data_IF_430283627493
#
_entry.id   IF_430283627493
#
_cell.length_a   1.000
_cell.length_b   1.000
_cell.length_c   1.000
_cell.angle_alpha   90.00
_cell.angle_beta   90.00
_cell.angle_gamma   90.00
#
_symmetry.space_group_name_H-M   'P 1'
#
loop_
_entity.id
_entity.type
_entity.pdbx_description
1 polymer ?
#
# COMPACT_ATOMS: atom_id res chain seq x y z
N UNK A 1 10.61 11.47 -3.27
CA UNK A 1 10.96 12.69 -2.12
C UNK A 1 11.29 12.07 -1.52
N UNK A 2 10.36 10.89 -0.30
CA UNK A 2 10.54 10.34 0.93
C UNK A 2 11.55 9.23 0.67
N UNK A 3 11.41 8.32 0.14
CA UNK A 3 12.50 7.22 -0.28
C UNK A 3 14.18 7.59 -0.49
N UNK A 4 13.76 8.59 -1.25
CA UNK A 4 15.66 9.55 -1.01
C UNK A 4 15.72 9.96 0.31
N UNK A 5 15.22 10.67 0.87
CA UNK A 5 15.26 11.14 2.56
C UNK A 5 15.85 10.02 3.58
N UNK A 6 15.25 8.82 3.54
CA UNK A 6 15.27 7.73 4.15
C UNK A 6 16.82 7.21 3.17
N UNK A 7 16.95 7.28 2.56
CA UNK A 7 18.45 7.12 2.08
C UNK A 7 18.10 5.45 0.97
N UNK A 8 16.90 5.60 1.00
CA UNK A 8 16.23 4.00 0.21
C UNK A 8 16.88 3.20 -1.01
N UNK A 9 17.80 2.26 -1.14
CA UNK A 9 18.94 1.90 -1.76
C UNK A 9 18.54 1.76 -3.40
N UNK A 10 17.05 1.45 -2.97
CA UNK A 10 16.37 1.03 -4.40
C UNK A 10 15.29 1.79 -4.51
N UNK A 11 15.79 3.28 -5.02
CA UNK A 11 15.06 4.40 -5.66
C UNK A 11 15.05 4.42 -6.83
N UNK A 12 15.90 4.28 -7.16
CA UNK A 12 15.47 4.32 -8.89
C UNK A 12 14.85 3.03 -9.58
N UNK A 13 14.92 1.87 -8.86
CA UNK A 13 13.91 0.78 -9.40
C UNK A 13 12.77 0.80 -9.20
N UNK A 14 11.92 1.43 -7.99
CA UNK A 14 11.13 1.57 -7.20
C UNK A 14 10.46 2.83 -8.08
N UNK A 15 11.02 3.78 -8.86
CA UNK A 15 10.53 4.82 -9.56
C UNK A 15 10.18 4.50 -10.80
N UNK A 16 11.28 3.40 -11.92
CA UNK A 16 10.29 2.70 -12.65
C UNK A 16 8.98 2.06 -12.57
N UNK A 17 9.39 1.16 -11.69
CA UNK A 17 7.97 0.54 -10.83
C UNK A 17 6.86 1.63 -11.44
N UNK A 18 7.14 2.68 -10.49
CA UNK A 18 6.05 3.58 -10.64
C UNK A 18 5.51 3.92 -11.69
N UNK A 19 6.67 4.59 -12.70
CA UNK A 19 6.69 4.57 -14.18
C UNK A 19 5.87 3.54 -15.17
N UNK A 20 6.19 2.14 -15.28
CA UNK A 20 5.51 1.19 -15.39
C UNK A 20 3.79 1.19 -15.39
N UNK A 21 3.57 1.21 -13.64
CA UNK A 21 2.18 1.45 -13.84
C UNK A 21 1.34 2.78 -14.00
N UNK A 22 1.98 3.62 -14.03
CA UNK A 22 1.32 4.77 -14.73
C UNK A 22 1.16 4.77 -16.46
N UNK A 23 1.56 4.10 -17.08
CA UNK A 23 2.44 3.59 -18.51
C UNK A 23 1.18 2.72 -18.60
N UNK A 24 0.68 1.93 -18.30
CA UNK A 24 -0.45 1.03 -18.12
C UNK A 24 -1.46 0.96 -18.04
N UNK A 25 -1.76 1.66 -16.25
CA UNK A 25 -3.37 2.52 -16.60
C UNK A 25 -3.51 3.56 -17.50
N UNK A 26 -2.81 4.59 -18.40
CA UNK A 26 -2.75 5.20 -19.29
C UNK A 26 -3.48 4.60 -20.70
N UNK A 27 -2.54 3.14 -20.84
CA UNK A 27 -2.94 2.60 -22.12
C UNK A 27 -4.40 1.57 -21.81
N UNK A 28 -4.65 1.23 -20.12
CA UNK A 28 -5.62 0.45 -20.28
C UNK A 28 -6.72 1.68 -20.47
N UNK A 29 -6.66 2.70 -19.84
CA UNK A 29 -7.91 3.92 -20.40
C UNK A 29 -7.99 4.15 -21.33
N UNK A 30 -7.15 4.48 -22.48
CA UNK A 30 -6.95 4.68 -23.76
C UNK A 30 -7.95 4.33 -24.65
N UNK A 31 -7.79 2.68 -24.16
CA UNK A 31 -9.23 1.41 -24.99
C UNK A 31 -10.44 1.80 -24.60
N UNK A 32 -10.80 2.12 -22.93
CA UNK A 32 -11.89 2.30 -23.03
C UNK A 32 -13.39 2.75 -24.22
N UNK A 33 -14.12 1.70 -24.24
CA UNK A 33 -15.16 1.58 -25.16
C UNK A 33 -16.90 2.23 -24.71
N UNK A 34 -16.47 1.54 -23.00
CA UNK A 34 -18.23 1.93 -22.67
C UNK A 34 -17.80 2.04 -20.89
N UNK A 35 -18.85 2.44 -20.31
CA UNK A 35 -18.86 2.14 -18.79
C UNK A 35 -18.44 1.13 -18.32
N UNK A 36 -19.07 0.26 -18.52
CA UNK A 36 -19.04 -1.25 -18.37
C UNK A 36 -17.30 -1.65 -18.71
N UNK A 37 -16.40 -1.56 -19.39
CA UNK A 37 -15.10 -1.65 -19.76
C UNK A 37 -14.33 -0.76 -18.72
N UNK A 38 -14.42 0.39 -19.05
CA UNK A 38 -14.02 1.30 -17.69
C UNK A 38 -14.07 0.63 -16.15
N UNK A 39 -15.40 0.19 -15.54
CA UNK A 39 -15.32 -0.81 -14.72
C UNK A 39 -14.51 -1.78 -14.49
N UNK A 40 -14.64 -2.68 -15.51
CA UNK A 40 -13.29 -4.31 -14.98
C UNK A 40 -12.24 -3.69 -15.36
N UNK A 41 -11.56 -2.56 -16.08
CA UNK A 41 -10.25 -1.76 -15.90
C UNK A 41 -9.95 -1.52 -14.82
N UNK A 42 -10.59 -1.00 -14.15
CA UNK A 42 -10.17 -0.11 -12.63
C UNK A 42 -10.70 -1.15 -11.87
N UNK A 43 -11.19 -1.77 -11.95
CA UNK A 43 -11.01 -2.97 -11.15
C UNK A 43 -9.47 -3.53 -11.24
N UNK A 44 -9.47 -3.95 -12.24
CA UNK A 44 -7.79 -4.60 -12.65
C UNK A 44 -6.47 -3.42 -11.98
N UNK A 45 -6.93 -2.54 -12.37
CA UNK A 45 -5.63 -1.15 -11.72
C UNK A 45 -5.75 -1.50 -10.51
N UNK A 46 -6.85 -1.07 -9.44
CA UNK A 46 -7.09 -1.07 -8.16
C UNK A 46 -6.62 -2.22 -7.31
N UNK A 47 -7.08 -3.68 -7.42
CA UNK A 47 -6.73 -4.96 -7.45
C UNK A 47 -5.43 -5.37 -7.49
N UNK A 48 -5.13 -5.73 -8.94
CA UNK A 48 -4.38 -6.04 -9.23
C UNK A 48 -2.68 -4.87 -8.95
N UNK A 49 -2.61 -3.93 -10.18
CA UNK A 49 -1.25 -3.07 -9.65
C UNK A 49 -1.22 -2.11 -8.30
N UNK A 50 -2.29 -1.73 -7.66
CA UNK A 50 -2.32 -0.97 -7.01
C UNK A 50 -2.16 -1.72 -5.40
N UNK A 51 -3.00 -3.05 -5.43
CA UNK A 51 -2.66 -3.40 -4.33
C UNK A 51 -1.51 -4.56 -4.01
N UNK A 52 -1.11 -4.91 -5.12
CA UNK A 52 0.14 -6.11 -5.59
C UNK A 52 1.59 -4.68 -4.96
N UNK A 53 1.35 -3.63 -5.82
CA UNK A 53 2.76 -2.62 -5.73
C UNK A 53 2.58 -2.30 -3.81
N UNK A 54 1.30 -2.06 -3.29
CA UNK A 54 1.87 -1.99 -1.74
C UNK A 54 2.17 -3.02 -0.88
N UNK A 55 1.76 -4.11 -1.41
CA UNK A 55 2.09 -5.14 -0.17
C UNK A 55 3.70 -5.70 -1.00
N UNK A 56 4.01 -6.05 -1.81
CA UNK A 56 5.11 -6.19 -2.43
C UNK A 56 6.00 -4.89 -2.77
N UNK A 57 6.07 -3.71 -2.96
CA UNK A 57 6.96 -2.99 -3.57
C UNK A 57 7.02 -1.77 -2.11
N UNK A 58 5.60 -1.14 -1.85
CA UNK A 58 5.91 -0.32 -0.70
C UNK A 58 6.32 -0.58 0.95
N UNK A 59 5.83 -1.75 0.98
CA UNK A 59 6.15 -2.58 2.14
C UNK A 59 8.04 -3.07 2.39
N UNK A 60 8.59 -3.08 1.18
CA UNK A 60 9.99 -2.93 1.20
C UNK A 60 10.62 -1.47 1.91
N UNK A 61 10.31 -0.50 1.19
CA UNK A 61 10.39 0.62 1.75
C UNK A 61 10.02 0.79 3.42
N UNK A 62 9.44 0.66 3.76
CA UNK A 62 8.65 0.23 5.23
C UNK A 62 9.90 -1.00 6.03
N UNK A 63 9.87 -1.72 5.38
CA UNK A 63 11.11 -2.46 6.05
C UNK A 63 12.54 -1.75 6.30
N UNK A 64 12.52 -1.37 5.50
CA UNK A 64 13.88 -0.54 5.09
C UNK A 64 13.71 0.71 6.13
N UNK A 65 12.79 1.57 6.30
CA UNK A 65 12.53 2.79 7.47
C UNK A 65 12.66 1.99 8.72
N UNK A 66 12.17 0.65 9.16
CA UNK A 66 12.64 0.47 10.15
C UNK A 66 13.78 -0.25 10.91
N UNK A 67 13.83 -1.05 9.95
CA UNK A 67 15.21 -1.90 9.38
C UNK A 67 16.03 -0.21 10.54
N UNK A 68 16.76 0.81 9.32
CA UNK A 68 17.40 2.06 9.94
C UNK A 68 16.94 2.88 10.95
N UNK A 69 15.70 2.14 11.59
CA UNK A 69 15.34 3.13 12.80
C UNK A 69 15.65 2.05 14.35
N UNK A 70 15.58 0.54 13.65
CA UNK A 70 15.84 -0.38 14.77
C UNK A 70 17.54 0.39 15.88
N UNK A 71 17.31 1.35 16.14
CA UNK A 71 18.08 1.36 17.81
C UNK A 71 17.56 1.93 18.69
N UNK A 72 15.64 1.78 18.75
CA UNK A 72 14.93 1.85 19.31
C UNK A 72 13.59 1.11 19.00
N UNK A 73 13.16 0.83 20.41
CA UNK A 73 12.06 -0.43 20.82
C UNK A 73 11.21 -0.92 19.43
N UNK A 74 11.17 -1.92 19.93
CA UNK A 74 9.98 -2.43 18.99
C UNK A 74 8.79 -3.18 19.27
N UNK A 75 7.86 -2.16 18.27
CA UNK A 75 6.60 -2.59 18.22
C UNK A 75 6.34 -3.19 16.39
N UNK A 76 6.19 -4.15 16.06
CA UNK A 76 6.02 -4.80 14.67
C UNK A 76 4.77 -4.49 14.77
N UNK A 77 4.04 -4.03 14.02
CA UNK A 77 2.72 -3.70 13.44
C UNK A 77 2.16 -5.15 12.14
N UNK A 78 1.81 -6.29 12.69
CA UNK A 78 1.69 -7.12 11.81
C UNK A 78 0.13 -7.07 11.27
N UNK A 79 0.11 -6.99 10.33
CA UNK A 79 -1.06 -6.53 9.10
C UNK A 79 -1.58 -7.81 8.60
N UNK A 80 -2.00 -9.20 9.64
CA UNK A 80 -2.30 -9.90 9.45
C UNK A 80 -3.76 -9.84 9.23
N UNK A 81 -4.19 -10.08 7.74
CA UNK A 81 -5.58 -10.12 7.61
C UNK A 81 -5.96 -11.56 8.16
N UNK A 82 -6.79 -11.15 9.22
CA UNK A 82 -7.30 -12.62 10.05
C UNK A 82 -8.01 -13.30 9.10
N UNK A 83 -7.40 -14.48 9.18
CA UNK A 83 -8.23 -15.67 7.93
C UNK A 83 -9.36 -15.86 9.38
N UNK A 84 -10.63 -15.66 9.04
CA UNK A 84 -11.85 -16.05 9.87
C UNK A 84 -11.61 -17.73 10.31
N UNK A 85 -11.49 -17.92 11.22
CA UNK A 85 -12.03 -19.16 11.96
C UNK A 85 -12.39 -19.02 13.47
N UNK A 86 -13.16 -18.89 13.85
CA UNK A 86 -13.62 -19.01 14.94
C UNK A 86 -13.19 -18.43 16.42
N UNK A 87 -13.17 -17.34 16.89
CA UNK A 87 -13.55 -16.94 17.89
C UNK A 87 -14.10 -15.52 18.36
N UNK A 88 -15.25 -15.64 18.95
CA UNK A 88 -16.78 -14.56 19.80
C UNK A 88 -15.93 -13.96 20.06
N UNK A 89 -15.29 -12.64 20.38
CA UNK A 89 -15.43 -11.67 21.26
C UNK A 89 -14.92 -10.37 20.10
N UNK A 90 -16.07 -9.49 20.49
CA UNK A 90 -16.29 -8.45 19.38
C UNK A 90 -15.51 -7.50 20.58
N UNK A 91 -14.42 -6.67 19.37
CA UNK A 91 -13.67 -5.95 20.17
C UNK A 91 -14.30 -4.13 20.01
N UNK A 92 -14.28 -4.01 21.25
CA UNK A 92 -15.33 -2.67 21.43
C UNK A 92 -14.00 -1.74 21.41
N UNK A 93 -13.87 -0.68 20.72
CA UNK A 93 -13.23 0.39 20.61
C UNK A 93 -13.49 1.60 20.87
N UNK A 94 -12.72 2.08 21.92
CA UNK A 94 -13.64 3.66 22.25
C UNK A 94 -12.72 5.01 22.15
N UNK A 95 -12.94 5.31 21.24
CA UNK A 95 -12.38 6.00 20.33
C UNK A 95 -13.22 7.52 21.45
N UNK A 96 -11.94 8.46 22.06
CA UNK A 96 -12.03 9.77 22.57
C UNK A 96 -11.09 10.73 21.61
N UNK A 97 -11.86 11.75 21.20
CA UNK A 97 -11.07 13.17 20.95
C UNK A 97 -10.73 13.49 21.83
N UNK A 98 -8.83 13.88 21.90
CA UNK A 98 -8.59 15.01 22.91
C UNK A 98 -8.51 16.53 21.88
N UNK A 99 -9.83 16.93 21.71
CA UNK A 99 -9.98 18.18 21.24
C UNK A 99 -10.06 19.01 22.27
N UNK A 100 -9.71 20.35 22.32
CA UNK A 100 -10.00 21.51 23.55
C UNK A 100 -10.90 22.30 22.85
N UNK A 101 -12.43 22.22 23.88
CA UNK A 101 -13.37 22.78 23.62
C UNK A 101 -13.16 24.84 23.62
#
# INVERSE_FOLDING_TARGET
>A
KYMQLIGYPNLEEHRKIHKEIIQTMINLIKDIKSTNDLKEKLYIVAKKWLLEHILYEDMKVEKWRSSSLSTDDGGDVSFEAAEDEDNEHPQFYLYTCNCPG
#
